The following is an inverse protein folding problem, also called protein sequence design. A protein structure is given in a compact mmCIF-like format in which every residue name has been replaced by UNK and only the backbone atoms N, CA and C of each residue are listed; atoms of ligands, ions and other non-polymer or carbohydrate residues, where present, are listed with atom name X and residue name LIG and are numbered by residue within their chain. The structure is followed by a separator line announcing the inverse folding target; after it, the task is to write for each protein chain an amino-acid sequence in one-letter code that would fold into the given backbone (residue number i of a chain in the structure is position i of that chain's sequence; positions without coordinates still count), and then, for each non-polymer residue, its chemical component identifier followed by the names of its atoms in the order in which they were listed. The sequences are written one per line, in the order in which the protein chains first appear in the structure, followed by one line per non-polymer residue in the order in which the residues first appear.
data_IF_242432295875
#
_entry.id   IF_242432295875
#
_cell.length_a   1.000
_cell.length_b   1.000
_cell.length_c   1.000
_cell.angle_alpha   90.00
_cell.angle_beta   90.00
_cell.angle_gamma   90.00
#
_symmetry.space_group_name_H-M   'P 1'
#
loop_
_entity.id
_entity.type
_entity.pdbx_description
1 polymer ?
#
# COMPACT_ATOMS: atom_id res chain seq x y z
N UNK A 1 -25.07 -18.33 17.15
CA UNK A 1 -23.96 -18.70 16.14
C UNK A 1 -23.54 -16.90 15.93
N UNK A 2 -22.23 -17.15 16.12
CA UNK A 2 -21.67 -15.18 16.15
C UNK A 2 -21.54 -15.25 14.90
N UNK A 3 -21.81 -13.94 14.41
CA UNK A 3 -20.57 -13.36 13.26
C UNK A 3 -19.80 -12.81 13.69
N UNK A 4 -18.54 -13.62 13.47
CA UNK A 4 -16.95 -12.60 13.75
C UNK A 4 -17.06 -11.16 13.37
N UNK A 5 -16.77 -10.45 13.66
CA UNK A 5 -16.71 -9.19 13.35
C UNK A 5 -15.16 -9.33 12.76
N UNK A 6 -15.03 -8.79 11.55
CA UNK A 6 -13.42 -9.08 10.69
C UNK A 6 -13.15 -8.33 12.07
N UNK A 7 -11.78 -9.46 12.06
CA UNK A 7 -10.70 -9.86 13.80
C UNK A 7 -9.50 -8.52 13.68
N UNK A 8 -9.95 -7.34 13.88
CA UNK A 8 -9.39 -5.77 14.20
C UNK A 8 -8.36 -6.68 14.85
N UNK A 9 -7.06 -6.85 14.34
CA UNK A 9 -5.73 -7.71 14.63
C UNK A 9 -5.76 -6.56 16.33
N UNK A 10 -5.70 -7.37 17.29
CA UNK A 10 -5.15 -6.69 18.47
C UNK A 10 -3.84 -7.00 19.26
N UNK A 11 -2.55 -7.19 18.00
CA UNK A 11 -1.24 -7.53 18.20
C UNK A 11 -0.47 -6.88 16.85
N UNK A 12 0.56 -5.92 16.44
CA UNK A 12 0.95 -5.61 15.59
C UNK A 12 1.22 -7.19 14.44
N UNK A 13 0.93 -6.62 13.18
CA UNK A 13 1.24 -7.88 12.39
C UNK A 13 2.07 -7.48 11.32
N UNK A 14 2.39 -8.39 10.04
CA UNK A 14 2.94 -8.31 8.96
C UNK A 14 2.09 -8.57 8.09
N UNK A 15 1.40 -8.13 7.21
CA UNK A 15 0.57 -8.36 6.10
C UNK A 15 1.57 -8.35 4.52
N UNK A 16 0.85 -9.28 3.72
CA UNK A 16 1.61 -8.80 2.47
C UNK A 16 0.15 -8.69 1.31
N UNK A 17 0.44 -7.24 0.91
CA UNK A 17 -0.10 -6.76 -0.06
C UNK A 17 -0.10 -6.96 -1.26
N UNK A 18 -0.92 -6.56 -2.41
CA UNK A 18 -0.05 -6.76 -4.03
C UNK A 18 -1.21 -5.34 -4.02
N UNK A 19 -0.12 -4.91 -5.03
CA UNK A 19 -0.49 -3.45 -5.68
C UNK A 19 -0.40 -3.41 -7.06
N UNK A 20 -1.46 -2.71 -7.76
CA UNK A 20 -1.39 -2.57 -9.08
C UNK A 20 0.16 -1.90 -9.51
N UNK A 21 0.33 -2.00 -10.77
CA UNK A 21 1.78 -0.49 -11.39
C UNK A 21 1.39 0.75 -11.38
N UNK A 22 2.06 1.12 -10.64
CA UNK A 22 1.59 2.59 -10.06
C UNK A 22 2.39 3.43 -9.39
N UNK A 23 3.06 4.62 -8.76
CA UNK A 23 3.14 4.97 -7.71
C UNK A 23 2.51 5.29 -6.76
N UNK A 24 2.52 4.73 -5.61
CA UNK A 24 1.54 4.46 -4.39
C UNK A 24 2.13 5.29 -3.02
N UNK A 25 1.16 6.99 -2.65
CA UNK A 25 1.87 7.18 -1.29
C UNK A 25 0.92 7.02 -0.12
N UNK A 26 1.09 6.96 0.66
CA UNK A 26 0.61 7.05 2.31
C UNK A 26 -0.01 7.79 2.35
N UNK A 27 -1.60 8.39 2.58
CA UNK A 27 -2.66 9.27 3.27
C UNK A 27 -3.12 9.71 4.35
N UNK A 28 -3.21 8.10 4.89
CA UNK A 28 -3.35 8.07 6.38
C UNK A 28 -2.75 6.80 7.13
N UNK A 29 -1.91 6.96 8.14
CA UNK A 29 -1.65 6.35 8.83
C UNK A 29 -2.42 6.72 10.73
N UNK A 30 -3.67 5.76 10.85
CA UNK A 30 -3.88 5.66 12.12
C UNK A 30 -3.09 5.62 13.30
N UNK A 31 -2.02 5.11 13.01
CA UNK A 31 -0.92 4.74 14.37
C UNK A 31 -0.25 5.77 14.27
N UNK A 32 0.09 6.39 13.70
CA UNK A 32 0.94 7.75 13.88
C UNK A 32 1.02 8.15 14.79
N UNK A 33 2.24 8.83 16.02
CA UNK A 33 1.85 9.31 17.20
C UNK A 33 1.88 10.54 17.10
N UNK A 34 1.37 11.46 15.87
CA UNK A 34 0.84 12.90 16.02
C UNK A 34 -0.64 12.73 16.38
N UNK A 35 -1.51 11.25 16.20
CA UNK A 35 -2.90 10.94 16.53
C UNK A 35 -2.87 10.65 17.68
N UNK A 36 -1.62 9.91 18.43
CA UNK A 36 -1.42 9.65 19.21
C UNK A 36 -1.14 7.82 19.50
N UNK A 37 -0.78 7.51 18.29
CA UNK A 37 -0.75 5.90 18.25
C UNK A 37 0.63 5.73 18.34
N UNK A 38 0.82 4.47 18.33
CA UNK A 38 2.23 3.81 18.96
C UNK A 38 3.64 4.29 17.30
N UNK A 39 3.26 5.05 16.67
CA UNK A 39 4.12 5.49 15.84
C UNK A 39 4.72 4.66 15.05
N UNK A 40 3.86 3.62 14.61
CA UNK A 40 4.91 2.52 13.80
C UNK A 40 5.96 2.91 12.58
N UNK A 41 6.73 2.61 11.79
CA UNK A 41 7.16 2.57 10.87
C UNK A 41 6.69 1.80 9.94
N UNK A 42 6.07 3.17 8.52
CA UNK A 42 5.78 2.42 7.59
C UNK A 42 5.89 3.34 6.47
N UNK A 43 6.31 2.38 5.28
CA UNK A 43 6.42 3.23 3.54
C UNK A 43 5.88 4.04 3.07
N UNK A 44 6.05 5.78 3.17
CA UNK A 44 5.50 6.81 2.53
C UNK A 44 5.26 6.52 1.18
N UNK A 45 5.82 5.44 0.51
CA UNK A 45 6.10 5.78 -0.68
C UNK A 45 5.84 3.79 -1.11
N UNK A 46 5.26 3.10 -2.05
CA UNK A 46 5.27 1.77 -2.74
C UNK A 46 6.19 2.13 -3.77
N UNK A 47 7.35 1.88 -4.20
CA UNK A 47 7.94 2.19 -5.48
C UNK A 47 7.16 1.09 -6.63
N UNK A 48 7.58 2.12 -7.47
CA UNK A 48 6.65 1.58 -8.78
C UNK A 48 7.90 0.57 -9.47
N UNK A 49 6.90 -0.57 -9.79
CA UNK A 49 7.88 -1.55 -10.93
C UNK A 49 6.81 -1.86 -11.53
N UNK A 50 7.51 -1.55 -13.08
CA UNK A 50 6.77 -1.63 -14.31
C UNK A 50 7.00 -2.60 -15.17
N UNK A 51 8.01 -3.52 -14.66
CA UNK A 51 8.57 -5.08 -14.78
C UNK A 51 7.69 -5.71 -14.41
N UNK A 52 6.46 -5.82 -13.46
CA UNK A 52 5.51 -6.47 -12.85
C UNK A 52 3.86 -6.07 -12.98
N UNK A 53 3.05 -7.08 -13.38
CA UNK A 53 1.52 -6.49 -12.94
C UNK A 53 1.51 -6.16 -11.92
N UNK A 54 1.61 -6.59 -10.79
CA UNK A 54 2.05 -6.24 -9.46
C UNK A 54 2.60 -6.59 -8.98
N UNK A 55 2.76 -5.14 -7.47
CA UNK A 55 4.02 -5.41 -6.72
C UNK A 55 3.65 -6.11 -5.41
N UNK A 56 4.07 -6.97 -4.60
CA UNK A 56 4.36 -7.56 -3.32
C UNK A 56 4.94 -6.33 -2.50
N UNK A 57 4.25 -6.16 -1.48
CA UNK A 57 4.69 -5.63 -0.20
C UNK A 57 4.43 -6.39 1.53
N UNK A 58 5.43 -6.52 2.04
CA UNK A 58 5.34 -6.82 3.23
C UNK A 58 4.95 -5.49 4.34
N UNK A 59 3.85 -5.09 4.80
CA UNK A 59 3.64 -3.60 5.87
C UNK A 59 3.98 -4.17 7.15
N UNK A 60 4.43 -3.43 7.87
CA UNK A 60 3.93 -4.08 9.46
C UNK A 60 2.26 -2.55 10.71
N UNK A 61 1.66 -3.66 10.31
CA UNK A 61 0.49 -2.76 10.72
C UNK A 61 0.43 -2.79 12.56
N UNK A 62 0.24 -1.79 13.30
CA UNK A 62 0.10 -1.59 14.63
C UNK A 62 -1.17 -2.06 14.89
N UNK A 63 -1.68 -2.65 16.22
CA UNK A 63 -3.04 -3.06 16.20
C UNK A 63 -4.20 -1.75 15.90
N UNK A 64 -5.06 -2.54 15.83
CA UNK A 64 -6.50 -1.45 15.48
C UNK A 64 -6.03 -0.40 14.63
N UNK A 65 -5.32 -0.37 13.49
CA UNK A 65 -4.65 0.38 13.15
C UNK A 65 -4.94 0.24 11.47
N UNK A 66 -5.37 1.75 10.94
CA UNK A 66 -5.52 1.60 9.40
C UNK A 66 -4.74 2.12 8.34
N UNK A 67 -4.11 1.62 7.67
CA UNK A 67 -2.86 2.19 6.64
C UNK A 67 -4.14 2.72 5.20
N UNK A 68 -3.90 3.83 4.63
CA UNK A 68 -4.82 4.45 3.46
C UNK A 68 -3.59 4.68 2.36
N UNK A 69 -3.44 3.86 1.48
CA UNK A 69 -2.72 4.65 0.13
C UNK A 69 -3.65 4.97 -0.99
N UNK A 70 -3.11 5.98 -1.44
CA UNK A 70 -3.80 6.31 -2.91
C UNK A 70 -2.75 6.13 -3.94
N UNK A 71 -3.35 6.36 -5.23
CA UNK A 71 -2.11 6.11 -6.46
C UNK A 71 -2.82 6.98 -7.62
N UNK A 72 -2.47 8.32 -8.18
CA UNK A 72 -2.40 8.50 -9.36
C UNK A 72 -2.29 7.67 -10.37
N UNK A 73 -3.60 7.59 -10.94
CA UNK A 73 -4.03 6.49 -12.13
C UNK A 73 -3.55 6.76 -13.21
N UNK A 74 -2.13 7.46 -13.07
CA UNK A 74 -0.96 7.36 -14.53
C UNK A 74 -0.90 5.61 -14.74
N UNK A 75 -1.40 5.92 -15.90
CA UNK A 75 -1.43 4.16 -16.35
C UNK A 75 0.00 4.58 -17.48
N UNK A 76 1.01 4.92 -16.79
CA UNK A 76 1.75 5.31 -17.66
C UNK A 76 3.14 3.51 -17.61
N UNK A 77 2.87 2.60 -17.94
CA UNK A 77 3.16 1.24 -17.61
C UNK A 77 2.66 1.19 -19.79
N UNK A 78 2.42 1.58 -19.95
CA UNK A 78 1.82 1.53 -21.48
C UNK A 78 2.84 1.91 -22.25
N UNK A 79 3.24 1.08 -23.24
CA UNK A 79 4.26 1.23 -24.34
C UNK A 79 5.24 1.49 -24.26
N UNK A 80 6.76 1.27 -24.98
CA UNK A 80 7.24 1.43 -25.38
C UNK A 80 6.85 1.76 -27.22
N UNK A 81 6.29 2.76 -26.99
CA UNK A 81 6.08 3.06 -29.12
C UNK A 81 7.35 2.56 -29.47
N UNK A 82 7.77 2.04 -30.26
CA UNK A 82 8.78 1.82 -31.25
C UNK A 82 8.29 2.95 -32.60
N UNK A 83 8.68 3.87 -32.60
CA UNK A 83 8.08 5.19 -33.46
C UNK A 83 8.12 4.56 -34.73
N UNK A 84 7.28 4.45 -35.42
CA UNK A 84 7.77 4.14 -37.18
C UNK A 84 8.60 5.41 -37.61
N UNK A 85 9.70 4.76 -38.10
CA UNK A 85 10.50 5.70 -39.29
C UNK A 85 10.00 5.42 -40.03
N UNK A 86 9.09 6.84 -40.49
CA UNK A 86 9.44 7.40 -41.92
C UNK A 86 10.19 8.24 -42.11
#
# INVERSE_FOLDING_TARGET
MSLGLPEFWRSPREIQLSFRPGTWHLVLHSADAIWGGPGQAVPEFIPRDCSQTVTQQTLKLAPHSVLVYSTTHENNCSEGKIAPMI
#
